data_IF_744212448933
#
_entry.id   IF_744212448933
#
_cell.length_a   1.000
_cell.length_b   1.000
_cell.length_c   1.000
_cell.angle_alpha   90.00
_cell.angle_beta   90.00
_cell.angle_gamma   90.00
#
_symmetry.space_group_name_H-M   'P 1'
#
loop_
_entity.id
_entity.type
_entity.pdbx_description
1 polymer ?
#
# COMPACT_ATOMS: atom_id res chain seq x y z
N UNK A 1 -16.40 25.93 -9.47
CA UNK A 1 -15.05 24.98 -10.21
C UNK A 1 -15.75 23.53 -9.99
N UNK A 2 -16.16 23.27 -10.44
CA UNK A 2 -16.46 21.87 -9.93
C UNK A 2 -15.19 20.97 -9.94
N UNK A 3 -14.80 20.98 -8.42
CA UNK A 3 -13.55 19.71 -8.11
C UNK A 3 -13.88 18.25 -9.07
N UNK A 4 -13.17 17.53 -9.47
CA UNK A 4 -13.57 16.30 -10.97
C UNK A 4 -13.66 15.53 -9.60
N UNK A 5 -15.03 14.73 -9.16
CA UNK A 5 -15.37 14.13 -8.00
C UNK A 5 -15.39 12.84 -8.54
N UNK A 6 -14.07 12.35 -9.45
CA UNK A 6 -13.76 11.26 -9.73
C UNK A 6 -12.75 10.79 -8.71
N UNK A 7 -12.67 9.55 -7.69
CA UNK A 7 -11.64 9.17 -6.97
C UNK A 7 -10.11 8.97 -8.52
N UNK A 8 -9.46 9.93 -7.95
CA UNK A 8 -8.19 9.63 -8.76
C UNK A 8 -7.37 8.48 -8.89
N UNK A 9 -7.23 7.68 -9.76
CA UNK A 9 -6.37 6.33 -10.04
C UNK A 9 -5.08 6.32 -8.77
N UNK A 10 -5.06 5.34 -8.13
CA UNK A 10 -4.00 4.75 -7.17
C UNK A 10 -2.44 5.14 -7.60
N UNK A 11 -1.70 5.65 -6.92
CA UNK A 11 -0.49 6.12 -7.49
C UNK A 11 0.70 6.03 -6.56
N UNK A 12 0.39 4.58 -5.93
CA UNK A 12 1.83 3.93 -4.94
C UNK A 12 3.61 4.17 -5.56
N UNK A 13 3.35 4.35 -6.76
CA UNK A 13 4.38 3.65 -8.07
C UNK A 13 4.04 4.44 -8.83
N UNK A 14 5.60 5.34 -9.04
CA UNK A 14 5.50 5.71 -10.35
C UNK A 14 6.26 5.07 -11.31
N UNK A 15 5.86 5.48 -12.83
CA UNK A 15 6.93 5.15 -13.87
C UNK A 15 8.34 5.11 -13.51
N UNK A 16 9.09 6.38 -13.22
CA UNK A 16 10.47 6.56 -13.04
C UNK A 16 10.89 5.33 -11.78
N UNK A 17 10.51 5.35 -10.61
CA UNK A 17 10.90 4.17 -9.63
C UNK A 17 10.63 2.99 -9.99
N UNK A 18 9.45 2.76 -11.21
CA UNK A 18 9.13 1.43 -11.16
C UNK A 18 10.57 0.83 -12.19
N UNK A 19 10.62 1.86 -13.81
CA UNK A 19 11.85 1.78 -14.25
C UNK A 19 13.45 1.10 -13.44
N UNK A 20 13.57 2.00 -12.42
CA UNK A 20 14.94 2.11 -11.89
C UNK A 20 14.87 0.46 -11.27
N UNK A 21 14.19 -0.18 -10.73
CA UNK A 21 13.62 -0.99 -9.56
C UNK A 21 13.52 -2.40 -10.68
N UNK A 22 12.98 -2.34 -12.12
CA UNK A 22 13.09 -3.40 -13.50
C UNK A 22 14.50 -3.65 -13.58
N UNK A 23 15.16 -1.72 -13.93
CA UNK A 23 16.89 -1.90 -14.69
C UNK A 23 18.15 -2.82 -13.24
N UNK A 24 17.78 -2.48 -12.10
CA UNK A 24 18.36 -3.76 -11.14
C UNK A 24 18.77 -5.26 -12.06
N UNK A 25 17.73 -5.82 -12.68
CA UNK A 25 17.69 -6.86 -13.79
C UNK A 25 18.59 -6.60 -14.91
N UNK A 26 17.49 -5.68 -15.75
CA UNK A 26 18.32 -5.51 -17.13
C UNK A 26 17.15 -3.99 -17.21
N UNK A 27 18.11 -3.25 -18.30
CA UNK A 27 17.48 -2.32 -18.37
C UNK A 27 16.27 -2.61 -18.93
N UNK A 28 15.15 -1.83 -18.43
CA UNK A 28 13.48 -2.39 -18.91
C UNK A 28 13.17 -1.77 -18.34
N UNK A 29 11.60 -0.58 -19.30
CA UNK A 29 11.18 0.32 -18.62
C UNK A 29 9.68 -0.55 -18.64
N UNK A 30 8.65 0.11 -17.65
CA UNK A 30 7.24 -0.45 -17.33
C UNK A 30 6.19 0.42 -17.96
N UNK A 31 5.27 -0.25 -18.87
CA UNK A 31 3.96 0.07 -19.70
C UNK A 31 2.93 1.00 -19.19
N UNK A 32 2.91 1.91 -19.72
CA UNK A 32 1.59 2.37 -19.02
C UNK A 32 0.25 1.40 -18.21
N UNK A 33 -0.14 0.59 -19.10
CA UNK A 33 -1.42 -0.18 -18.59
C UNK A 33 -0.86 -1.21 -17.54
N UNK A 34 0.89 -1.19 -17.45
CA UNK A 34 1.26 -2.42 -16.37
C UNK A 34 1.48 -1.79 -15.40
N UNK A 35 1.84 -0.11 -15.46
CA UNK A 35 1.99 0.78 -14.15
C UNK A 35 0.57 0.96 -13.42
N UNK A 36 -0.83 1.24 -14.11
CA UNK A 36 -1.38 1.61 -13.24
C UNK A 36 -2.40 -0.25 -12.97
N UNK A 37 -2.10 -1.24 -13.65
CA UNK A 37 -2.56 -2.76 -13.24
C UNK A 37 -1.72 -2.78 -11.94
N UNK A 38 -0.16 -2.63 -11.32
CA UNK A 38 0.30 -2.90 -10.36
C UNK A 38 -0.06 -1.28 -9.15
N UNK A 39 -0.29 -0.37 -9.34
CA UNK A 39 -1.40 0.39 -8.88
C UNK A 39 -2.61 0.37 -8.11
N UNK A 40 -3.23 -0.53 -8.97
CA UNK A 40 -4.26 -0.72 -8.39
C UNK A 40 -4.08 -2.34 -7.79
N UNK A 41 -3.51 -2.90 -7.90
CA UNK A 41 -3.08 -4.14 -6.78
C UNK A 41 -2.57 -3.76 -6.02
N UNK A 42 -1.58 -2.99 -5.69
CA UNK A 42 -1.70 -2.18 -4.22
C UNK A 42 -2.81 -1.31 -3.54
N UNK A 43 -3.18 -0.74 -4.15
CA UNK A 43 -4.79 -0.31 -3.56
C UNK A 43 -5.84 -0.82 -3.15
N UNK A 44 -6.05 -2.34 -3.97
CA UNK A 44 -6.75 -3.45 -3.30
C UNK A 44 -6.11 -4.19 -2.67
N UNK A 45 -4.72 -4.39 -2.28
CA UNK A 45 -3.96 -5.06 -0.82
C UNK A 45 -3.99 -4.23 -0.14
N UNK A 46 -4.43 -2.64 -0.03
CA UNK A 46 -4.39 -1.79 1.01
C UNK A 46 -5.78 -2.08 1.74
N UNK A 47 -6.70 -2.01 0.72
CA UNK A 47 -7.93 -2.51 1.55
C UNK A 47 -8.11 -3.50 1.72
N UNK A 48 -7.83 -4.64 1.48
CA UNK A 48 -8.04 -5.77 1.81
C UNK A 48 -7.13 -5.55 3.80
N UNK A 49 -5.87 -5.73 3.58
CA UNK A 49 -5.51 -5.21 4.73
C UNK A 49 -6.56 -4.78 6.22
N UNK A 50 -7.03 -3.65 5.56
CA UNK A 50 -7.66 -2.66 6.46
C UNK A 50 -9.46 -3.67 6.89
N UNK A 51 -9.61 -4.28 5.56
CA UNK A 51 -11.16 -5.14 5.85
C UNK A 51 -10.71 -6.12 6.77
N UNK A 52 -9.42 -7.20 6.60
CA UNK A 52 -9.08 -7.41 7.34
C UNK A 52 -8.64 -7.36 9.24
N UNK A 53 -8.53 -6.03 9.23
CA UNK A 53 -7.50 -5.38 10.39
C UNK A 53 -8.60 -4.82 11.21
N UNK A 54 -9.94 -4.06 10.86
CA UNK A 54 -10.75 -3.39 11.47
C UNK A 54 -10.13 -2.52 12.08
N UNK A 55 -8.91 -1.89 12.35
CA UNK A 55 -8.22 -1.70 13.20
C UNK A 55 -6.83 -0.40 12.83
N UNK A 56 -6.56 0.85 13.65
CA UNK A 56 -5.68 1.06 13.00
C UNK A 56 -4.12 0.83 13.79
N UNK A 57 -4.10 0.07 15.09
CA UNK A 57 -3.05 -0.47 15.67
C UNK A 57 -2.31 -1.00 14.72
N UNK A 58 -1.22 -1.24 14.54
CA UNK A 58 -0.17 -2.06 14.07
C UNK A 58 0.23 -3.11 14.53
N UNK A 59 -0.52 -4.22 15.38
CA UNK A 59 -0.79 -5.63 15.82
C UNK A 59 -1.65 -5.99 14.80
N UNK A 60 -2.97 -4.72 14.85
CA UNK A 60 -3.94 -5.18 14.41
C UNK A 60 -3.73 -5.40 12.71
N UNK A 61 -2.86 -4.51 12.12
CA UNK A 61 -2.59 -3.86 10.71
C UNK A 61 -2.03 -5.19 10.38
N UNK A 62 -0.73 -5.60 11.30
CA UNK A 62 -0.34 -7.03 11.13
C UNK A 62 -0.93 -8.28 10.95
N UNK A 63 -1.97 -8.71 11.89
CA UNK A 63 -2.95 -9.64 12.22
C UNK A 63 -3.70 -9.49 10.38
N UNK A 64 -4.13 -8.34 9.94
CA UNK A 64 -5.19 -8.26 8.70
C UNK A 64 -4.28 -8.17 7.21
N UNK A 65 -2.82 -8.21 7.69
CA UNK A 65 -1.73 -8.47 6.41
C UNK A 65 -1.35 -10.29 6.28
N UNK A 66 -1.23 -10.94 7.88
CA UNK A 66 -1.12 -12.22 8.13
C UNK A 66 -2.19 -13.16 7.72
N UNK A 67 -3.68 -12.45 7.43
CA UNK A 67 -4.53 -13.20 7.06
C UNK A 67 -4.73 -13.21 5.38
N UNK A 68 -4.34 -11.95 5.05
CA UNK A 68 -4.47 -11.54 3.44
C UNK A 68 -3.45 -12.35 2.70
N UNK A 69 -2.23 -12.19 3.60
CA UNK A 69 -0.96 -12.91 2.92
C UNK A 69 -0.32 -13.31 3.40
N UNK A 70 -0.28 -14.79 4.00
CA UNK A 70 0.34 -15.72 4.77
C UNK A 70 1.28 -16.55 4.19
N UNK A 71 2.04 -16.37 3.87
CA UNK A 71 3.36 -16.35 2.92
C UNK A 71 4.34 -15.37 3.46
N UNK A 72 5.71 -16.49 3.38
CA UNK A 72 7.19 -15.49 3.50
C UNK A 72 6.75 -14.11 2.89
N UNK A 73 6.65 -14.02 1.81
CA UNK A 73 5.92 -12.69 1.22
C UNK A 73 5.74 -11.28 2.46
N UNK A 74 4.83 -11.93 2.77
CA UNK A 74 3.80 -11.61 3.74
C UNK A 74 4.65 -10.85 5.58
N UNK A 75 5.69 -11.96 5.83
CA UNK A 75 6.25 -11.95 6.78
C UNK A 75 7.39 -11.07 6.45
N UNK A 76 8.19 -11.12 5.37
CA UNK A 76 8.80 -9.89 5.52
C UNK A 76 8.57 -8.60 5.00
N UNK A 77 7.35 -8.36 4.82
CA UNK A 77 6.34 -7.05 4.59
C UNK A 77 6.83 -6.59 5.72
N UNK A 78 6.07 -7.54 6.76
CA UNK A 78 5.92 -7.26 8.03
C UNK A 78 7.33 -6.33 9.26
N UNK A 79 8.27 -7.42 8.28
CA UNK A 79 9.71 -6.74 9.06
C UNK A 79 10.23 -5.45 8.69
N UNK A 80 9.71 -5.08 7.50
CA UNK A 80 10.19 -4.00 6.91
C UNK A 80 9.24 -2.91 7.28
N UNK A 81 7.93 -2.94 7.45
CA UNK A 81 7.28 -2.08 8.54
C UNK A 81 7.52 -1.79 9.60
N UNK A 82 7.68 -3.25 10.09
CA UNK A 82 8.16 -2.73 12.16
C UNK A 82 10.01 -2.37 12.13
N UNK A 83 10.71 -1.97 10.87
CA UNK A 83 12.03 -1.91 10.83
C UNK A 83 11.51 0.09 10.81
N UNK A 84 11.26 0.15 9.71
CA UNK A 84 10.21 2.00 9.73
C UNK A 84 9.85 2.32 10.87
N UNK A 85 8.76 1.44 11.22
CA UNK A 85 8.06 1.85 12.64
C UNK A 85 9.11 2.51 13.91
N UNK A 86 10.16 1.21 13.69
CA UNK A 86 11.24 1.36 14.97
C UNK A 86 12.10 3.01 14.36
N UNK A 87 12.43 2.91 13.28
CA UNK A 87 12.74 4.04 13.04
C UNK A 87 12.65 5.66 13.22
N UNK A 88 11.49 5.64 13.03
CA UNK A 88 10.22 6.68 12.92
C UNK A 88 10.46 6.96 15.10
N UNK A 89 9.97 5.97 15.48
CA UNK A 89 10.17 5.83 17.17
C UNK A 89 11.71 6.30 18.09
N UNK A 90 12.75 6.07 17.38
CA UNK A 90 14.27 6.51 17.33
C UNK A 90 14.11 7.70 17.31
N UNK A 91 13.92 8.21 15.92
CA UNK A 91 13.73 9.84 15.54
C UNK A 91 12.42 10.70 16.16
N UNK A 92 11.62 10.39 16.77
CA UNK A 92 10.49 11.14 17.81
C UNK A 92 10.45 10.93 18.74
N UNK A 93 11.74 10.40 19.74
CA UNK A 93 11.87 9.75 21.24
C UNK A 93 10.64 9.28 21.48
N UNK A 94 9.24 9.03 20.60
CA UNK A 94 8.75 8.08 21.19
C UNK A 94 9.01 6.64 21.84
N UNK A 95 8.44 6.22 23.16
CA UNK A 95 8.30 4.55 23.58
C UNK A 95 7.39 3.48 22.73
N UNK A 96 8.24 2.51 21.80
CA UNK A 96 7.71 1.85 21.53
C UNK A 96 6.53 1.27 22.99
N UNK A 97 5.41 1.02 22.32
CA UNK A 97 3.98 0.77 23.53
C UNK A 97 3.24 1.63 24.53
N UNK A 98 3.39 2.98 24.35
CA UNK A 98 2.84 3.97 24.96
C UNK A 98 1.26 4.13 24.66
N UNK A 99 0.91 3.56 23.73
CA UNK A 99 -0.33 3.35 22.83
C UNK A 99 -1.77 2.92 23.00
N UNK A 100 -1.23 1.57 24.07
CA UNK A 100 -2.15 0.32 24.10
C UNK A 100 -3.22 0.96 25.17
N UNK A 101 -4.54 1.96 24.39
CA UNK A 101 -5.29 2.00 24.61
C UNK A 101 -6.42 1.04 23.68
N UNK A 102 -6.63 -0.67 24.05
CA UNK A 102 -7.46 -0.97 23.27
C UNK A 102 -8.87 -0.62 22.57
N UNK A 103 -8.65 0.33 21.97
CA UNK A 103 -10.89 0.14 22.18
C UNK A 103 -11.06 -1.16 20.46
N UNK A 104 -11.22 -2.33 21.03
CA UNK A 104 -11.80 -2.63 20.19
C UNK A 104 -12.63 -2.34 20.06
N UNK A 105 -12.97 -1.45 18.49
CA UNK A 105 -14.28 -0.56 18.18
C UNK A 105 -15.51 -1.68 17.59
N UNK A 106 -16.15 -1.78 18.26
CA UNK A 106 -17.47 -2.78 17.76
C UNK A 106 -17.71 -2.59 16.21
N UNK A 107 -18.02 -3.20 15.82
CA UNK A 107 -17.92 -3.66 14.21
C UNK A 107 -18.81 -2.15 13.34
N UNK A 108 -19.72 -1.89 14.25
CA UNK A 108 -20.68 -0.55 13.68
C UNK A 108 -19.74 0.86 13.94
N UNK A 109 -18.29 0.87 14.50
CA UNK A 109 -17.70 2.06 14.14
C UNK A 109 -16.49 1.73 13.63
N UNK A 110 -16.09 1.01 13.04
CA UNK A 110 -14.82 1.49 11.71
C UNK A 110 -15.15 1.81 10.37
N UNK A 111 -15.06 2.70 10.46
CA UNK A 111 -15.96 3.38 8.97
C UNK A 111 -14.60 3.51 7.67
N UNK A 112 -14.58 1.87 7.21
CA UNK A 112 -13.53 1.20 6.21
C UNK A 112 -13.18 2.29 5.46
N UNK A 113 -14.52 3.04 4.55
CA UNK A 113 -14.06 3.54 3.48
C UNK A 113 -13.24 5.35 3.51
N UNK A 114 -13.71 5.89 4.68
CA UNK A 114 -13.36 6.91 4.96
C UNK A 114 -11.97 6.66 5.32
N UNK A 115 -11.70 5.82 6.01
CA UNK A 115 -10.08 5.34 6.86
C UNK A 115 -9.42 4.98 5.53
N UNK A 116 -10.23 4.33 4.72
CA UNK A 116 -9.28 3.76 3.54
C UNK A 116 -8.99 4.89 2.35
N UNK A 117 -9.76 5.66 2.10
CA UNK A 117 -9.46 6.77 1.52
C UNK A 117 -8.11 7.99 2.51
N UNK A 118 -8.42 7.71 3.73
CA UNK A 118 -7.49 8.67 4.39
C UNK A 118 -6.12 7.89 4.24
N UNK A 119 -6.10 7.02 4.17
CA UNK A 119 -4.76 6.15 4.39
C UNK A 119 -4.15 5.94 3.06
N UNK A 120 -5.15 5.44 1.87
CA UNK A 120 -4.64 5.75 0.32
C UNK A 120 -4.04 6.95 0.57
N UNK A 121 -4.21 8.22 0.95
CA UNK A 121 -3.74 9.73 0.37
C UNK A 121 -2.29 9.69 1.07
N UNK A 122 -2.24 8.95 2.25
CA UNK A 122 -1.17 8.98 2.99
C UNK A 122 -0.26 8.17 2.87
N UNK A 123 -0.11 6.93 2.19
CA UNK A 123 0.66 6.05 1.87
C UNK A 123 0.99 6.55 0.55
N UNK A 124 0.13 7.16 -0.20
CA UNK A 124 0.83 7.49 -1.69
C UNK A 124 1.81 8.37 -1.68
N UNK A 125 1.66 9.52 -0.87
CA UNK A 125 2.50 10.65 0.24
C UNK A 125 3.85 10.49 0.70
N UNK A 126 3.74 9.00 1.32
CA UNK A 126 4.78 8.61 1.98
C UNK A 126 5.74 7.52 1.80
N UNK A 127 5.26 7.24 0.33
CA UNK A 127 5.92 6.60 -0.67
C UNK A 127 7.20 6.79 -1.34
N UNK A 128 8.29 6.60 -1.18
CA UNK A 128 9.78 6.39 -1.88
C UNK A 128 9.68 5.78 -3.30
N UNK A 129 8.87 5.13 -3.32
CA UNK A 129 8.11 4.99 -5.03
C UNK A 129 7.22 5.52 -5.85
N UNK A 130 6.35 6.71 -4.73
CA UNK A 130 5.43 7.54 -5.45
C UNK A 130 6.49 8.51 -5.82
N UNK A 131 5.62 9.49 -6.81
CA UNK A 131 6.28 11.28 -7.13
C UNK A 131 5.33 11.88 -6.86
N UNK A 132 4.26 11.64 -5.66
CA UNK A 132 2.91 12.39 -4.71
C UNK A 132 3.45 13.00 -3.18
N UNK A 133 3.32 13.96 -3.19
CA UNK A 133 3.79 14.50 -1.99
C UNK A 133 2.71 15.34 -1.52
N UNK A 134 2.33 15.04 -0.06
CA UNK A 134 1.12 15.54 0.79
C UNK A 134 0.14 16.37 0.41
N UNK A 135 -1.02 16.19 -0.09
CA UNK A 135 -1.96 17.22 -0.46
C UNK A 135 -2.42 17.70 0.75
N UNK A 136 -2.17 18.71 1.07
CA UNK A 136 -3.19 19.11 2.04
C UNK A 136 -4.27 19.67 2.08
N UNK A 137 -4.91 19.94 1.23
CA UNK A 137 -6.25 20.49 0.90
C UNK A 137 -7.13 19.02 0.81
N UNK A 138 -6.59 18.30 -0.09
CA UNK A 138 -7.00 17.11 -0.50
C UNK A 138 -7.65 16.28 0.90
N UNK A 139 -7.04 16.15 1.56
CA UNK A 139 -6.61 15.95 2.94
C UNK A 139 -7.57 16.20 4.10
N UNK A 140 -7.55 17.37 4.12
CA UNK A 140 -8.66 18.58 4.56
C UNK A 140 -10.36 18.38 4.37
N UNK A 141 -10.48 18.50 2.75
CA UNK A 141 -11.85 18.10 2.63
C UNK A 141 -12.23 16.77 2.95
N UNK A 142 -11.50 15.71 2.60
CA UNK A 142 -11.37 14.64 3.39
C UNK A 142 -11.94 14.48 4.93
N UNK A 143 -11.23 14.85 5.79
CA UNK A 143 -11.55 15.02 7.42
C UNK A 143 -12.68 16.00 7.56
N UNK A 144 -13.06 16.71 6.56
CA UNK A 144 -14.54 17.46 6.75
C UNK A 144 -15.39 17.29 5.87
N UNK A 145 -15.65 16.47 5.30
CA UNK A 145 -16.31 15.30 4.57
C UNK A 145 -16.79 14.31 5.34
N UNK A 146 -16.04 13.19 6.59
CA UNK A 146 -15.63 12.96 8.00
C UNK A 146 -16.65 13.11 8.40
N UNK A 147 -16.13 14.96 9.44
CA UNK A 147 -17.01 15.32 10.63
C UNK A 147 -17.81 15.43 10.03
N UNK A 148 -19.02 16.16 9.10
CA UNK A 148 -20.35 15.95 8.70
C UNK A 148 -20.97 15.22 8.56
N UNK A 149 -20.21 13.68 8.06
CA UNK A 149 -20.96 12.34 8.23
C UNK A 149 -21.07 11.53 9.77
N UNK A 150 -20.33 12.79 10.45
CA UNK A 150 -20.20 12.21 12.44
C UNK A 150 -19.27 11.00 12.17
N UNK A 151 -18.38 10.53 11.40
CA UNK A 151 -17.27 9.61 11.31
C UNK A 151 -16.04 9.80 12.40
N UNK A 152 -15.54 8.82 13.18
CA UNK A 152 -14.89 9.90 13.97
C UNK A 152 -13.50 9.92 13.16
N UNK A 153 -12.49 11.18 13.89
CA UNK A 153 -11.23 11.44 13.24
C UNK A 153 -10.22 10.77 13.61
N UNK A 154 -9.93 9.70 13.44
CA UNK A 154 -8.51 9.16 14.27
C UNK A 154 -7.45 10.39 14.50
N UNK A 155 -6.83 9.81 15.81
CA UNK A 155 -5.74 11.16 16.40
C UNK A 155 -4.59 10.75 15.33
N UNK A 156 -3.66 11.97 15.25
CA UNK A 156 -2.28 11.52 14.74
C UNK A 156 -1.80 10.73 15.21
N UNK A 157 -1.74 10.66 16.27
CA UNK A 157 -0.97 9.50 17.48
C UNK A 157 -0.93 8.13 16.44
N UNK A 158 -2.17 7.42 16.20
CA UNK A 158 -2.49 6.50 15.84
C UNK A 158 -2.69 6.40 14.26
N UNK A 159 -2.41 7.26 13.49
CA UNK A 159 -3.09 7.58 11.91
C UNK A 159 -1.32 7.65 11.46
N UNK A 160 -0.11 8.44 12.17
CA UNK A 160 0.80 8.08 11.56
C UNK A 160 1.73 6.96 11.50
N UNK A 161 1.57 6.09 12.75
CA UNK A 161 2.18 5.23 12.98
C UNK A 161 1.79 4.27 11.84
N UNK A 162 0.37 4.18 11.59
CA UNK A 162 -0.26 3.08 10.91
C UNK A 162 -0.29 3.82 9.37
N UNK A 163 -0.03 5.04 8.63
CA UNK A 163 0.49 5.27 7.86
C UNK A 163 1.82 4.71 7.05
N UNK A 164 2.58 5.05 7.96
CA UNK A 164 4.29 4.50 7.65
C UNK A 164 4.60 3.05 7.91
N UNK A 165 3.78 2.23 8.55
CA UNK A 165 3.58 0.74 8.48
C UNK A 165 3.03 0.13 7.69
N UNK A 166 2.00 0.91 6.92
CA UNK A 166 1.33 0.00 5.57
C UNK A 166 2.22 0.54 4.38
N UNK A 167 2.81 1.66 4.72
CA UNK A 167 3.07 2.37 3.25
C UNK A 167 4.89 1.29 3.28
N UNK A 168 5.55 0.99 4.31
CA UNK A 168 6.09 0.66 3.98
C UNK A 168 5.95 -1.23 3.40
N UNK A 169 4.75 -1.62 4.13
CA UNK A 169 3.99 -3.23 3.81
C UNK A 169 3.78 -2.97 1.84
N UNK A 170 3.76 -1.49 1.46
CA UNK A 170 2.91 -1.77 0.07
C UNK A 170 4.58 -1.61 -0.66
N UNK A 171 5.17 -0.78 0.09
CA UNK A 171 6.94 -0.62 -0.92
C UNK A 171 7.03 -2.36 -1.12
N UNK A 172 7.54 -3.10 0.35
CA UNK A 172 8.14 -4.27 0.09
C UNK A 172 7.39 -5.33 -0.77
N UNK A 173 6.03 -5.50 -0.98
CA UNK A 173 5.55 -5.92 -2.10
C UNK A 173 5.59 -5.48 -3.33
N UNK A 174 5.16 -4.36 -3.43
CA UNK A 174 5.90 -3.71 -5.04
C UNK A 174 6.95 -3.75 -5.53
N UNK A 175 8.22 -3.61 -4.68
CA UNK A 175 9.29 -4.22 -5.26
C UNK A 175 9.67 -5.69 -5.56
N UNK A 176 8.75 -6.44 -4.50
CA UNK A 176 9.25 -7.84 -4.55
C UNK A 176 8.26 -7.97 -6.01
N UNK A 177 7.19 -7.57 -6.21
CA UNK A 177 6.68 -7.48 -7.93
C UNK A 177 7.19 -7.39 -8.46
N UNK A 178 7.83 -5.86 -8.81
CA UNK A 178 8.25 -5.93 -10.03
C UNK A 178 9.90 -6.46 -9.96
N UNK A 179 10.60 -6.79 -8.83
CA UNK A 179 12.13 -7.60 -9.33
C UNK A 179 11.02 -9.00 -9.93
N UNK A 180 10.03 -9.71 -9.63
CA UNK A 180 9.85 -10.57 -10.68
C UNK A 180 9.19 -10.43 -11.63
N UNK A 181 8.09 -9.36 -11.93
CA UNK A 181 8.13 -8.91 -13.63
C UNK A 181 9.56 -8.29 -14.60
N UNK A 182 10.63 -8.03 -13.71
CA UNK A 182 12.02 -7.91 -14.31
C UNK A 182 12.52 -9.23 -14.99
N UNK A 183 12.15 -10.08 -14.00
CA UNK A 183 12.86 -11.68 -14.61
C UNK A 183 12.10 -12.34 -15.45
N UNK A 184 10.98 -12.03 -15.28
CA UNK A 184 9.73 -12.29 -16.24
C UNK A 184 10.48 -11.55 -17.60
N UNK A 185 10.24 -10.59 -17.80
CA UNK A 185 10.93 -9.63 -19.14
C UNK A 185 12.00 -9.95 -19.28
N UNK A 186 12.87 -10.12 -18.84
CA UNK A 186 14.44 -10.74 -19.09
C UNK A 186 14.36 -12.40 -19.36
N UNK A 187 13.01 -12.86 -19.95
CA UNK A 187 13.39 -13.96 -20.75
C UNK A 187 13.25 -13.86 -21.85
N UNK A 188 13.01 -12.53 -22.33
CA UNK A 188 12.92 -12.13 -23.84
C UNK A 188 14.01 -10.60 -24.04
N UNK A 189 15.29 -11.16 -24.11
CA UNK A 189 16.55 -9.98 -24.41
C UNK A 189 16.14 -9.31 -25.41
N UNK A 190 15.36 -9.61 -26.06
CA UNK A 190 15.11 -8.53 -28.06
C UNK A 190 14.35 -7.73 -27.33
N UNK A 191 13.54 -7.78 -25.94
CA UNK A 191 12.78 -6.63 -25.38
C UNK A 191 13.16 -6.20 -24.60
N UNK A 192 13.24 -4.48 -24.43
CA UNK A 192 13.15 -3.62 -23.34
C UNK A 192 12.11 -3.09 -22.31
N UNK A 193 11.25 -3.20 -22.30
CA UNK A 193 9.62 -3.56 -22.06
C UNK A 193 8.73 -3.89 -21.11
N UNK A 194 8.63 -4.29 -20.11
CA UNK A 194 8.09 -5.10 -18.92
C UNK A 194 5.76 -4.51 -19.62
N UNK A 195 5.88 -5.54 -19.65
CA UNK A 195 4.04 -5.35 -20.40
C UNK A 195 3.15 -6.23 -18.97
N UNK A 196 2.02 -5.70 -19.39
CA UNK A 196 0.71 -6.10 -18.27
C UNK A 196 0.92 -7.49 -18.33
N UNK A 197 1.18 -8.21 -19.40
CA UNK A 197 1.15 -9.98 -19.33
C UNK A 197 2.20 -10.61 -19.26
N UNK A 198 3.73 -10.07 -18.85
CA UNK A 198 4.67 -10.19 -17.94
C UNK A 198 4.49 -9.88 -16.55
N UNK A 199 3.71 -8.96 -15.61
CA UNK A 199 3.40 -9.13 -14.88
C UNK A 199 2.16 -9.68 -14.29
N UNK A 200 1.31 -10.33 -15.42
CA UNK A 200 0.12 -11.19 -15.07
C UNK A 200 1.22 -12.70 -14.71
N UNK A 201 2.04 -12.86 -16.03
CA UNK A 201 2.77 -14.33 -15.34
C UNK A 201 4.10 -14.17 -14.17
N UNK A 202 4.40 -12.89 -14.05
CA UNK A 202 5.24 -12.67 -12.58
C UNK A 202 4.19 -13.15 -11.69
N UNK A 203 3.25 -12.54 -11.54
CA UNK A 203 1.75 -13.41 -10.35
C UNK A 203 1.49 -14.60 -10.45
N UNK A 204 1.37 -15.18 -11.33
CA UNK A 204 1.10 -16.61 -11.80
C UNK A 204 1.89 -17.22 -11.20
N UNK A 205 3.27 -17.09 -11.65
CA UNK A 205 4.11 -17.96 -11.40
C UNK A 205 4.71 -18.25 -9.65
N UNK A 206 4.32 -16.68 -9.26
CA UNK A 206 4.86 -16.73 -7.67
C UNK A 206 4.13 -16.70 -6.43
N UNK A 207 4.31 -18.29 -5.96
CA UNK A 207 3.28 -18.91 -5.54
C UNK A 207 3.28 -17.91 -3.81
N UNK A 208 3.96 -17.09 -3.58
CA UNK A 208 4.00 -16.38 -2.49
C UNK A 208 3.05 -15.05 -2.36
N UNK A 209 2.56 -15.42 -3.36
CA UNK A 209 1.40 -14.06 -3.89
C UNK A 209 0.22 -14.43 -4.88
N UNK A 210 0.26 -15.68 -5.63
CA UNK A 210 -0.66 -16.22 -6.44
C UNK A 210 -2.15 -15.80 -5.63
N UNK A 211 -2.38 -16.69 -4.51
CA UNK A 211 -3.29 -16.84 -3.86
C UNK A 211 -4.32 -15.64 -3.76
N UNK A 212 -3.89 -14.55 -3.37
CA UNK A 212 -3.83 -13.17 -2.82
C UNK A 212 -4.43 -12.30 -4.04
N UNK A 213 -3.71 -12.87 -5.17
CA UNK A 213 -4.16 -12.37 -6.74
C UNK A 213 -5.15 -12.40 -7.16
N UNK A 214 -5.27 -14.23 -7.27
CA UNK A 214 -6.39 -15.20 -7.40
C UNK A 214 -8.04 -14.06 -7.14
N UNK A 215 -7.37 -14.22 -5.36
CA UNK A 215 -8.66 -13.48 -4.47
C UNK A 215 -9.36 -12.29 -4.57
N UNK A 216 -8.44 -11.63 -5.60
CA UNK A 216 -8.88 -9.99 -6.16
C UNK A 216 -10.12 -10.31 -7.16
N UNK A 217 -11.15 -10.06 -6.87
CA UNK A 217 -12.14 -9.66 -8.13
C UNK A 217 -11.74 -8.50 -8.78
N UNK A 218 -11.42 -8.88 -10.34
CA UNK A 218 -11.68 -7.81 -10.95
C UNK A 218 -13.01 -6.84 -10.82
N UNK A 219 -12.43 -5.37 -10.21
CA UNK A 219 -13.71 -4.92 -10.57
C UNK A 219 -13.70 -4.27 -11.65
#
# INVERSE_FOLDING_TARGET
MAYDDYPKPPSYLSARSADVILSDIRPTTLTSDALDAVNALLDELLHSILTAARALTTSQLRAGLHKVLPTTLGKEAVLEAEMELRAYWERTGGAPGSGSSQVIVDDSGFHLQSIFELLRLKCQAYSTLSDMDENSETEAHLLERMSAEGVPIPKQSQLTPASLYLTAIVESICEHILSNVGRVAARDSSRATATAQDLFIALCEDSTIYALFKGMKGQ
#
